data_IF_503817316143
#
_entry.id   IF_503817316143
#
_cell.length_a   1.000
_cell.length_b   1.000
_cell.length_c   1.000
_cell.angle_alpha   90.00
_cell.angle_beta   90.00
_cell.angle_gamma   90.00
#
_symmetry.space_group_name_H-M   'P 1'
#
loop_
_entity.id
_entity.type
_entity.pdbx_description
1 polymer ?
#
# COMPACT_ATOMS: atom_id res chain seq x y z
N UNK A 1 2.08 13.71 -13.63
CA UNK A 1 2.87 14.44 -13.44
C UNK A 1 3.37 14.73 -11.70
N UNK A 2 2.06 14.87 -11.43
CA UNK A 2 1.67 15.41 -10.38
C UNK A 2 1.92 14.02 -9.39
N UNK A 3 2.31 12.65 -9.35
CA UNK A 3 2.01 11.78 -8.67
C UNK A 3 3.54 11.69 -8.52
N UNK A 4 4.41 12.18 -9.69
CA UNK A 4 5.77 12.32 -9.74
C UNK A 4 6.16 13.66 -8.90
N UNK A 5 5.42 14.85 -9.00
CA UNK A 5 5.99 15.76 -8.11
C UNK A 5 5.58 15.74 -6.58
N UNK A 6 4.32 14.90 -6.23
CA UNK A 6 4.41 14.50 -4.74
C UNK A 6 5.49 13.81 -4.40
N UNK A 7 6.09 12.90 -4.66
CA UNK A 7 7.36 12.04 -4.33
C UNK A 7 8.50 12.46 -4.62
N UNK A 8 8.79 13.39 -5.54
CA UNK A 8 10.06 14.27 -5.50
C UNK A 8 10.12 15.11 -4.46
N UNK A 9 9.21 15.63 -3.93
CA UNK A 9 8.85 17.05 -3.45
C UNK A 9 9.16 16.60 -1.73
N UNK A 10 8.56 15.53 -1.38
CA UNK A 10 8.82 14.18 -0.17
C UNK A 10 10.29 13.95 -0.13
N UNK A 11 11.34 14.02 -1.25
CA UNK A 11 12.16 13.42 -0.91
C UNK A 11 13.42 14.84 -0.85
N UNK A 12 12.84 16.09 -1.66
CA UNK A 12 13.48 17.70 -0.98
C UNK A 12 13.08 17.80 0.67
N UNK A 13 11.79 17.64 0.41
CA UNK A 13 11.59 17.93 2.21
C UNK A 13 12.61 17.15 3.39
N UNK A 14 12.90 15.63 2.77
CA UNK A 14 14.12 15.58 3.96
C UNK A 14 15.29 15.48 3.53
N UNK A 15 15.48 16.08 2.24
CA UNK A 15 17.02 16.80 2.17
C UNK A 15 17.19 18.08 3.04
N UNK A 16 16.18 19.11 2.80
CA UNK A 16 16.11 20.04 2.87
C UNK A 16 16.36 19.83 4.79
N UNK A 17 15.11 19.03 5.75
CA UNK A 17 15.47 19.00 6.91
C UNK A 17 16.71 19.27 7.03
N UNK A 18 18.10 17.93 6.96
CA UNK A 18 19.56 17.37 6.90
C UNK A 18 20.12 18.55 6.72
N UNK A 19 19.54 19.72 6.03
CA UNK A 19 20.48 20.86 5.81
C UNK A 19 20.12 22.05 6.48
N UNK A 20 19.16 21.46 7.25
CA UNK A 20 18.45 22.58 8.70
C UNK A 20 17.86 23.63 7.87
N UNK A 21 17.24 23.18 6.82
CA UNK A 21 16.22 24.36 6.62
C UNK A 21 14.98 23.80 6.91
N UNK A 22 14.52 24.20 8.17
CA UNK A 22 12.84 23.05 8.37
C UNK A 22 11.73 23.87 7.78
N UNK A 23 11.76 25.59 7.39
CA UNK A 23 10.87 26.20 7.09
C UNK A 23 10.60 25.49 5.93
N UNK A 24 11.62 25.57 4.68
CA UNK A 24 11.43 24.71 3.56
C UNK A 24 11.29 23.73 3.28
N UNK A 25 11.48 22.68 4.27
CA UNK A 25 11.18 21.32 4.28
C UNK A 25 9.37 21.03 4.38
N UNK A 26 9.11 22.37 5.33
CA UNK A 26 7.40 22.46 5.78
C UNK A 26 6.82 22.50 4.46
N UNK A 27 7.44 23.59 3.19
CA UNK A 27 6.81 23.72 2.40
C UNK A 27 6.83 23.08 1.24
N UNK A 28 7.95 22.22 0.98
CA UNK A 28 7.96 20.87 0.51
C UNK A 28 6.83 19.79 0.49
N UNK A 29 6.23 19.55 1.77
CA UNK A 29 5.98 18.47 2.64
C UNK A 29 4.28 19.22 2.06
N UNK A 30 3.75 20.75 2.58
CA UNK A 30 2.93 20.53 2.19
C UNK A 30 2.29 21.17 0.86
N UNK A 31 3.30 21.30 -0.42
CA UNK A 31 2.99 21.61 -1.73
C UNK A 31 2.86 19.60 -2.03
N UNK A 32 3.80 18.85 -1.70
CA UNK A 32 3.75 17.18 -1.67
C UNK A 32 2.08 17.35 -1.47
N UNK A 33 1.19 17.44 -0.46
CA UNK A 33 0.07 17.33 0.02
C UNK A 33 -0.65 18.05 -0.92
N UNK A 34 -0.92 19.03 -1.66
CA UNK A 34 -1.43 19.67 -2.73
C UNK A 34 -1.80 19.19 -4.31
N UNK A 35 0.38 18.48 -4.09
CA UNK A 35 0.35 17.34 -5.96
C UNK A 35 -0.19 15.91 -5.32
N UNK A 36 -0.88 15.28 -4.12
CA UNK A 36 -1.77 14.58 -4.03
C UNK A 36 -3.02 14.79 -4.47
N UNK A 37 -3.41 15.65 -4.02
CA UNK A 37 -4.75 16.07 -4.23
C UNK A 37 -5.29 16.65 -5.73
N UNK A 38 -4.18 16.79 -6.49
CA UNK A 38 -4.19 16.81 -7.90
C UNK A 38 -4.25 16.00 -8.36
N UNK A 39 -3.19 14.82 -8.43
CA UNK A 39 -3.30 13.58 -9.16
C UNK A 39 -4.57 12.76 -8.74
N UNK A 40 -5.37 13.10 -7.36
CA UNK A 40 -6.23 11.98 -7.01
C UNK A 40 -7.42 13.34 -7.99
N UNK A 41 -7.01 14.10 -8.07
CA UNK A 41 -9.05 14.82 -8.99
C UNK A 41 -8.37 13.98 -10.32
N UNK A 42 -7.49 13.83 -11.17
CA UNK A 42 -7.31 13.42 -12.37
C UNK A 42 -7.54 11.90 -12.57
N UNK A 43 -7.33 11.20 -11.29
CA UNK A 43 -7.63 9.70 -10.84
C UNK A 43 -9.31 9.70 -11.69
N UNK A 44 -9.81 10.70 -10.75
CA UNK A 44 -11.12 10.70 -10.63
C UNK A 44 -11.64 10.36 -12.17
N UNK A 45 -11.33 11.06 -12.47
CA UNK A 45 -11.76 11.71 -14.19
C UNK A 45 -11.22 10.40 -14.71
N UNK A 46 -10.55 9.75 -15.39
CA UNK A 46 -9.98 8.54 -15.73
C UNK A 46 -11.57 7.15 -15.18
N UNK A 47 -11.65 7.43 -14.07
CA UNK A 47 -12.60 6.12 -13.10
C UNK A 47 -14.35 6.89 -13.16
N UNK A 48 -14.49 7.04 -13.98
CA UNK A 48 -15.79 7.93 -13.48
C UNK A 48 -16.41 8.41 -12.91
N UNK A 49 -15.38 9.74 -12.30
CA UNK A 49 -15.47 10.86 -11.57
C UNK A 49 -15.42 9.96 -9.93
N UNK A 50 -15.20 9.23 -9.58
CA UNK A 50 -14.98 8.51 -8.07
C UNK A 50 -13.35 7.50 -7.79
N UNK A 51 -13.34 7.17 -7.02
CA UNK A 51 -12.21 5.87 -6.74
C UNK A 51 -12.63 5.09 -7.01
N UNK A 52 -12.54 3.90 -7.46
CA UNK A 52 -13.30 2.41 -7.69
C UNK A 52 -13.28 1.54 -6.46
N UNK A 53 -14.47 0.82 -6.67
CA UNK A 53 -14.35 0.24 -4.92
C UNK A 53 -13.11 -0.58 -4.77
N UNK A 54 -12.81 -1.21 -3.46
CA UNK A 54 -11.88 -1.88 -3.16
C UNK A 54 -11.25 -3.19 -3.42
N UNK A 55 -12.21 -4.01 -3.76
CA UNK A 55 -12.49 -5.07 -5.15
C UNK A 55 -11.39 -4.65 -6.21
N UNK A 56 -11.96 -3.85 -7.27
CA UNK A 56 -11.63 -3.30 -8.32
C UNK A 56 -10.31 -2.83 -7.70
N UNK A 57 -9.72 -1.78 -6.98
CA UNK A 57 -8.50 -1.61 -6.65
C UNK A 57 -7.46 -2.27 -6.47
N UNK A 58 -8.00 -2.89 -5.50
CA UNK A 58 -7.02 -4.80 -5.09
C UNK A 58 -6.41 -5.33 -6.10
N UNK A 59 -7.27 -5.73 -7.07
CA UNK A 59 -7.31 -6.55 -8.41
C UNK A 59 -6.00 -5.30 -9.29
N UNK A 60 -6.44 -4.29 -9.52
CA UNK A 60 -5.76 -3.24 -10.66
C UNK A 60 -4.30 -3.16 -10.08
N UNK A 61 -3.97 -3.07 -8.66
CA UNK A 61 -2.94 -3.05 -7.52
C UNK A 61 -2.33 -4.51 -8.16
N UNK A 62 -3.17 -5.73 -8.04
CA UNK A 62 -2.32 -7.14 -7.86
C UNK A 62 -1.71 -7.11 -9.46
N UNK A 63 -2.48 -6.70 -10.32
CA UNK A 63 -1.85 -6.31 -11.98
C UNK A 63 -0.76 -5.79 -12.47
N UNK A 64 -0.97 -4.35 -11.49
CA UNK A 64 0.19 -3.54 -11.73
C UNK A 64 1.34 -4.26 -11.13
N UNK A 65 1.98 -4.54 -10.05
CA UNK A 65 2.58 -5.39 -9.14
C UNK A 65 3.16 -6.62 -10.12
N UNK A 66 2.40 -7.76 -10.64
CA UNK A 66 2.32 -8.55 -11.61
C UNK A 66 3.38 -8.17 -12.87
N UNK A 67 2.84 -6.88 -13.65
CA UNK A 67 3.73 -6.35 -14.51
C UNK A 67 5.27 -5.91 -14.42
N UNK A 68 5.08 -5.53 -13.03
CA UNK A 68 6.41 -4.79 -12.63
C UNK A 68 7.41 -5.95 -12.35
N UNK A 69 7.15 -7.32 -12.00
CA UNK A 69 8.22 -8.36 -11.67
C UNK A 69 8.06 -9.18 -12.63
N UNK A 70 7.19 -9.22 -13.74
CA UNK A 70 6.92 -9.79 -14.46
C UNK A 70 7.71 -9.57 -15.53
N UNK A 71 7.72 -8.41 -15.81
CA UNK A 71 8.05 -7.85 -17.05
C UNK A 71 9.13 -6.78 -17.16
N UNK A 72 8.46 -5.87 -16.67
CA UNK A 72 9.09 -3.99 -16.14
C UNK A 72 10.71 -4.62 -15.82
N UNK A 73 10.91 -5.46 -14.30
CA UNK A 73 11.94 -5.33 -13.93
C UNK A 73 13.33 -6.19 -14.47
N UNK A 74 12.52 -7.51 -14.74
CA UNK A 74 13.56 -8.22 -15.60
C UNK A 74 14.00 -7.85 -16.86
N UNK A 75 13.18 -7.16 -17.65
CA UNK A 75 13.77 -6.60 -18.87
C UNK A 75 14.82 -5.26 -18.42
N UNK A 76 14.49 -4.36 -17.83
CA UNK A 76 15.13 -3.26 -16.95
C UNK A 76 17.00 -3.95 -16.00
N UNK A 77 16.61 -5.00 -15.59
CA UNK A 77 17.66 -5.84 -15.24
C UNK A 77 18.36 -6.44 -15.97
N UNK A 78 17.57 -7.05 -17.19
CA UNK A 78 18.51 -7.33 -17.94
C UNK A 78 19.59 -6.11 -19.21
N UNK A 79 18.84 -5.27 -19.27
CA UNK A 79 19.57 -4.19 -20.35
C UNK A 79 20.80 -3.08 -19.14
N UNK A 80 20.06 -3.18 -18.07
CA UNK A 80 21.29 -2.72 -17.48
C UNK A 80 22.45 -3.65 -17.07
N UNK A 81 22.66 -4.54 -16.98
CA UNK A 81 23.46 -5.48 -17.47
C UNK A 81 24.07 -5.57 -18.62
N UNK A 82 23.76 -6.11 -19.79
CA UNK A 82 24.15 -5.48 -20.74
C UNK A 82 25.05 -4.49 -21.14
N UNK A 83 24.49 -3.30 -20.44
CA UNK A 83 25.15 -2.00 -20.69
C UNK A 83 26.49 -1.67 -19.46
N UNK A 84 26.54 -2.82 -18.75
CA UNK A 84 27.63 -2.63 -17.82
C UNK A 84 27.65 -1.94 -16.72
N UNK A 85 25.61 -1.77 -16.18
CA UNK A 85 25.53 -1.56 -14.57
C UNK A 85 25.30 -2.60 -13.57
N UNK A 86 25.83 -3.66 -13.47
CA UNK A 86 25.61 -4.45 -12.67
C UNK A 86 25.00 -4.65 -11.08
N UNK A 87 25.48 -3.26 -10.17
CA UNK A 87 24.75 -2.84 -9.13
C UNK A 87 23.30 -2.65 -9.22
N UNK A 88 23.24 -1.73 -10.70
CA UNK A 88 21.45 -1.16 -11.01
C UNK A 88 20.87 -2.62 -11.12
N UNK A 89 21.49 -3.40 -12.11
CA UNK A 89 20.80 -5.05 -12.49
C UNK A 89 20.67 -5.53 -11.22
N UNK A 90 21.54 -5.69 -10.34
CA UNK A 90 21.03 -6.25 -9.04
C UNK A 90 20.06 -5.73 -8.29
N UNK A 91 19.61 -4.57 -8.25
CA UNK A 91 18.63 -3.69 -7.49
C UNK A 91 17.79 -3.97 -7.99
N UNK A 92 17.32 -3.62 -9.39
CA UNK A 92 15.88 -3.99 -10.34
C UNK A 92 15.74 -5.87 -9.76
N UNK A 93 16.22 -6.60 -9.92
CA UNK A 93 16.19 -7.92 -9.79
C UNK A 93 15.60 -8.27 -8.31
N UNK A 94 16.35 -7.06 -6.91
CA UNK A 94 15.62 -7.16 -5.87
C UNK A 94 14.39 -6.62 -5.07
N UNK A 95 14.37 -5.60 -5.88
CA UNK A 95 12.90 -4.97 -6.28
C UNK A 95 11.86 -5.31 -6.99
N UNK A 96 12.41 -6.26 -7.97
CA UNK A 96 11.02 -6.84 -8.30
C UNK A 96 11.03 -8.25 -7.53
N UNK A 97 11.40 -9.11 -6.74
CA UNK A 97 11.32 -9.72 -5.84
C UNK A 97 10.13 -9.23 -4.75
N UNK A 98 10.39 -8.18 -4.49
CA UNK A 98 9.41 -7.22 -3.44
C UNK A 98 8.12 -7.02 -3.85
N UNK A 99 7.99 -6.98 -5.44
CA UNK A 99 6.92 -6.79 -5.92
C UNK A 99 5.62 -7.65 -6.19
N UNK A 100 6.85 -8.78 -6.36
CA UNK A 100 5.77 -10.17 -6.53
C UNK A 100 5.17 -10.77 -5.11
N UNK A 101 5.81 -10.15 -3.91
CA UNK A 101 5.47 -10.05 -2.20
C UNK A 101 3.88 -9.47 -1.95
N UNK A 102 4.26 -8.36 -2.82
CA UNK A 102 3.14 -7.40 -2.86
C UNK A 102 1.96 -8.44 -3.96
N UNK A 103 2.06 -8.12 -5.04
CA UNK A 103 1.06 -9.07 -5.84
C UNK A 103 0.69 -10.21 -4.92
N UNK A 104 1.19 -10.82 -4.29
CA UNK A 104 0.57 -12.15 -3.44
C UNK A 104 -0.34 -11.61 -2.25
N UNK A 105 0.03 -10.52 -1.82
CA UNK A 105 -0.43 -9.98 -0.80
C UNK A 105 -1.87 -9.35 -1.08
N UNK A 106 -2.09 -8.79 -2.55
CA UNK A 106 -2.97 -8.14 -2.82
C UNK A 106 -4.50 -8.87 -3.28
N UNK A 107 -3.71 -10.29 -3.82
CA UNK A 107 -4.44 -11.35 -4.73
C UNK A 107 -4.92 -12.01 -3.26
N UNK A 108 -4.34 -12.20 -2.23
CA UNK A 108 -5.06 -12.65 -1.15
C UNK A 108 -5.46 -12.23 0.00
N UNK A 109 -5.95 -10.98 -0.34
CA UNK A 109 -6.69 -9.63 0.27
C UNK A 109 -8.04 -9.88 -1.00
N UNK A 110 -7.78 -9.40 -1.61
CA UNK A 110 -8.94 -9.35 -2.71
C UNK A 110 -9.98 -10.89 -2.53
N UNK A 111 -9.05 -12.20 -2.50
CA UNK A 111 -9.98 -13.45 -1.85
C UNK A 111 -10.91 -13.27 -0.90
N UNK A 112 -9.98 -12.86 0.13
CA UNK A 112 -10.89 -12.71 1.29
C UNK A 112 -11.59 -11.95 1.53
N UNK A 113 -11.72 -10.93 0.46
CA UNK A 113 -13.18 -10.18 0.66
C UNK A 113 -14.18 -11.20 -0.32
N UNK A 114 -13.88 -11.35 -1.39
CA UNK A 114 -14.98 -12.55 -2.36
C UNK A 114 -15.49 -13.55 -1.64
N UNK A 115 -14.58 -14.50 -0.85
CA UNK A 115 -14.95 -15.31 0.45
C UNK A 115 -15.51 -14.91 1.55
N UNK A 116 -16.10 -13.77 1.80
CA UNK A 116 -16.33 -13.17 2.85
C UNK A 116 -16.11 -13.24 3.91
N UNK A 117 -14.21 -13.76 4.10
CA UNK A 117 -13.75 -14.28 5.71
C UNK A 117 -13.11 -12.86 6.15
N UNK A 118 -13.10 -11.85 5.18
CA UNK A 118 -11.90 -10.37 6.12
C UNK A 118 -12.29 -10.80 7.52
N UNK A 119 -13.46 -10.46 7.87
CA UNK A 119 -14.14 -10.81 9.68
C UNK A 119 -14.77 -12.35 9.92
N UNK A 120 -14.21 -13.04 9.44
CA UNK A 120 -14.76 -14.75 9.71
C UNK A 120 -13.73 -15.64 9.40
N UNK A 121 -13.47 -16.50 10.19
CA UNK A 121 -12.88 -17.74 10.09
C UNK A 121 -13.85 -19.04 10.11
N UNK A 122 -13.00 -19.99 9.72
CA UNK A 122 -14.12 -21.30 10.08
C UNK A 122 -13.62 -22.11 11.74
N UNK A 123 -12.21 -21.57 11.97
CA UNK A 123 -11.98 -21.98 13.53
C UNK A 123 -11.97 -20.67 14.77
N UNK A 124 -11.42 -20.98 15.74
CA UNK A 124 -11.51 -19.64 16.55
C UNK A 124 -9.91 -19.09 16.37
N UNK A 125 -10.40 -17.87 16.04
CA UNK A 125 -9.23 -16.58 15.67
C UNK A 125 -9.25 -15.55 16.58
N UNK A 126 -8.31 -14.99 16.85
CA UNK A 126 -7.76 -13.62 17.94
C UNK A 126 -8.32 -12.81 17.43
N UNK A 127 -8.98 -12.07 17.46
CA UNK A 127 -9.62 -10.58 17.14
C UNK A 127 -9.02 -9.00 18.19
N UNK A 128 -8.88 -8.66 16.85
CA UNK A 128 -7.81 -7.40 17.91
C UNK A 128 -8.78 -5.81 17.41
N UNK A 129 -9.52 -5.15 18.41
CA UNK A 129 -9.81 -3.36 17.68
C UNK A 129 -8.76 -2.96 17.87
N UNK A 130 -8.43 -2.33 16.20
CA UNK A 130 -7.13 -1.65 16.00
C UNK A 130 -7.32 -0.24 16.67
N UNK A 131 -8.68 0.39 17.09
CA UNK A 131 -8.78 1.42 18.09
C UNK A 131 -8.16 1.67 19.48
N UNK A 132 -8.77 0.26 20.11
CA UNK A 132 -8.00 0.24 21.39
C UNK A 132 -7.89 -1.08 22.02
N UNK A 133 -7.54 -1.77 20.96
CA UNK A 133 -6.52 -3.21 21.66
C UNK A 133 -7.34 -4.06 22.21
N UNK A 134 -8.81 -4.23 22.11
CA UNK A 134 -9.41 -5.24 22.53
C UNK A 134 -9.33 -6.03 22.22
N UNK A 135 -9.19 -7.64 22.91
CA UNK A 135 -9.13 -8.92 22.03
C UNK A 135 -10.80 -9.56 22.27
N UNK A 136 -10.88 -10.53 21.13
CA UNK A 136 -11.81 -11.37 21.41
C UNK A 136 -11.57 -12.73 20.64
N UNK A 137 -11.87 -13.48 20.89
CA UNK A 137 -11.35 -14.94 20.54
C UNK A 137 -12.78 -15.33 20.11
N UNK A 138 -12.87 -16.00 18.89
CA UNK A 138 -13.84 -16.92 18.05
C UNK A 138 -13.31 -16.55 16.74
N UNK A 139 -14.66 -17.44 16.11
CA UNK A 139 -14.94 -17.57 14.31
C UNK A 139 -15.07 -16.30 13.92
N UNK A 140 -15.61 -15.09 14.33
CA UNK A 140 -16.14 -13.64 13.92
C UNK A 140 -15.56 -12.61 14.67
N UNK A 141 -15.02 -11.82 13.82
CA UNK A 141 -15.05 -10.60 15.07
C UNK A 141 -16.82 -9.93 15.07
N UNK A 142 -16.51 -8.83 16.29
CA UNK A 142 -18.10 -8.68 16.83
C UNK A 142 -18.42 -7.64 15.98
N UNK A 143 -19.23 -7.31 15.87
CA UNK A 143 -20.34 -6.49 14.62
C UNK A 143 -20.02 -4.94 15.20
N UNK A 144 -19.54 -4.70 16.52
CA UNK A 144 -19.11 -3.44 17.42
C UNK A 144 -18.36 -3.76 18.46
N UNK A 145 -17.05 -3.31 18.89
CA UNK A 145 -16.17 -3.25 19.86
C UNK A 145 -17.23 -2.81 20.89
N UNK A 146 -17.04 -3.59 22.22
CA UNK A 146 -17.69 -3.55 23.78
C UNK A 146 -16.98 -2.75 24.34
N UNK A 147 -16.13 -2.65 24.31
CA UNK A 147 -15.11 -1.76 24.76
C UNK A 147 -14.75 0.15 24.48
N UNK A 148 -15.12 0.07 22.98
CA UNK A 148 -14.63 1.46 22.45
C UNK A 148 -15.99 1.94 21.01
N UNK A 149 -17.14 0.94 21.58
CA UNK A 149 -18.18 1.23 19.99
C UNK A 149 -17.57 1.46 19.05
N UNK A 150 -16.73 0.67 18.28
CA UNK A 150 -15.96 1.32 16.93
C UNK A 150 -16.74 -0.05 16.25
N UNK A 151 -17.21 -0.07 14.93
CA UNK A 151 -17.69 -0.98 14.21
C UNK A 151 -16.90 -1.79 14.02
N UNK A 152 -17.37 -2.97 13.45
CA UNK A 152 -16.60 -4.43 12.73
C UNK A 152 -15.42 -4.20 11.71
N UNK A 153 -15.56 -2.97 11.40
CA UNK A 153 -14.67 -2.21 10.22
C UNK A 153 -12.92 -2.27 10.81
N UNK A 154 -13.22 -1.93 12.54
CA UNK A 154 -12.03 -1.69 13.51
C UNK A 154 -11.35 -3.14 13.58
N UNK A 155 -11.65 -4.00 13.59
CA UNK A 155 -11.14 -5.52 14.19
C UNK A 155 -10.44 -5.58 12.82
N UNK A 156 -9.51 -6.41 13.36
CA UNK A 156 -8.31 -7.29 12.68
C UNK A 156 -8.14 -8.33 13.06
N UNK A 157 -6.99 -9.31 12.27
CA UNK A 157 -6.62 -10.84 12.85
C UNK A 157 -5.24 -10.22 13.55
N UNK A 158 -5.24 -10.87 15.01
CA UNK A 158 -4.11 -9.89 16.17
C UNK A 158 -2.94 -11.18 15.25
N UNK A 159 -1.69 -10.22 14.93
CA UNK A 159 -0.76 -10.92 14.68
C UNK A 159 0.41 -10.57 16.11
N UNK A 160 1.06 -12.46 16.26
CA UNK A 160 1.72 -12.25 16.96
C UNK A 160 3.54 -13.13 16.62
N UNK A 161 3.65 -12.66 16.05
CA UNK A 161 5.09 -12.78 14.81
C UNK A 161 6.38 -12.37 15.15
N UNK A 162 6.60 -11.30 16.41
CA UNK A 162 7.40 -10.70 17.28
C UNK A 162 8.20 -11.68 18.00
#
# INVERSE_FOLDING_TARGET
>A
GESMARNKYTYYASKAKKDGYVQIAKIFEETAGNEKEHAELWFKYLHDGDIPSTEVNLEDAANGENFEWTDMYERMAKEAAEEGFREIAAKFRMVGAIEKEHEERYRKLLKNIQEGIVFSRDGDCIWQCSNCGHIVIGKKAPEKCPVCAHPKAYFQLLAKNY
#
